data_IF_746598661841
#
_entry.id   IF_746598661841
#
_cell.length_a   1.000
_cell.length_b   1.000
_cell.length_c   1.000
_cell.angle_alpha   90.00
_cell.angle_beta   90.00
_cell.angle_gamma   90.00
#
_symmetry.space_group_name_H-M   'P 1'
#
loop_
_entity.id
_entity.type
_entity.pdbx_description
1 polymer ?
#
# COMPACT_ATOMS: atom_id res chain seq x y z
N UNK A 1 8.30 10.43 -9.12
CA UNK A 1 7.37 9.24 -8.50
C UNK A 1 7.80 8.96 -7.08
N UNK A 2 6.99 8.77 -6.55
CA UNK A 2 6.84 8.20 -5.36
C UNK A 2 6.13 7.05 -4.68
N UNK A 3 6.36 6.41 -3.75
CA UNK A 3 5.79 4.90 -3.23
C UNK A 3 5.13 5.67 -1.65
N UNK A 4 4.12 5.51 -1.40
CA UNK A 4 3.00 6.03 -0.48
C UNK A 4 2.62 4.70 0.76
N UNK A 5 2.81 4.16 1.54
CA UNK A 5 2.39 2.86 2.62
C UNK A 5 1.63 3.72 3.61
N UNK A 6 0.37 2.85 3.63
CA UNK A 6 -0.18 2.85 4.77
C UNK A 6 0.12 1.80 5.97
N UNK A 7 1.01 2.19 6.66
CA UNK A 7 2.02 1.73 7.27
C UNK A 7 0.96 0.95 8.45
N UNK A 8 0.11 1.58 9.37
CA UNK A 8 -0.41 0.65 10.17
C UNK A 8 -0.86 -0.75 10.26
N UNK A 9 -0.93 -0.57 9.02
CA UNK A 9 -1.75 -2.08 8.45
C UNK A 9 -0.56 -2.70 7.65
N UNK A 10 0.69 -2.33 7.61
CA UNK A 10 1.86 -2.65 6.83
C UNK A 10 2.49 -3.94 7.50
N UNK A 11 3.27 -4.89 7.31
CA UNK A 11 3.92 -5.94 7.75
C UNK A 11 5.16 -5.49 8.06
N UNK A 12 5.72 -5.84 9.22
CA UNK A 12 7.19 -5.25 9.36
C UNK A 12 8.15 -5.78 8.05
N UNK A 13 7.88 -7.26 7.83
CA UNK A 13 8.63 -8.10 6.72
C UNK A 13 8.78 -7.17 5.29
N UNK A 14 7.55 -6.38 5.39
CA UNK A 14 7.21 -5.87 4.04
C UNK A 14 7.49 -4.04 3.98
N UNK A 15 7.42 -3.71 4.88
CA UNK A 15 8.22 -2.36 5.28
C UNK A 15 10.19 -2.71 4.90
N UNK A 16 10.85 -3.57 5.55
CA UNK A 16 12.17 -3.99 5.35
C UNK A 16 12.55 -3.96 3.74
N UNK A 17 11.11 -4.59 3.38
CA UNK A 17 11.97 -4.53 1.51
C UNK A 17 11.54 -3.27 0.94
N UNK A 18 10.67 -2.74 1.76
CA UNK A 18 10.73 -1.12 0.82
C UNK A 18 11.54 -0.39 1.29
N UNK A 19 12.17 -0.49 2.24
CA UNK A 19 13.26 0.23 3.23
C UNK A 19 14.56 -0.37 1.95
N UNK A 20 15.07 -0.86 1.58
CA UNK A 20 15.83 -1.68 0.89
C UNK A 20 16.14 -1.02 -0.42
N UNK A 21 14.30 -1.17 -0.99
CA UNK A 21 14.11 -1.02 -2.79
C UNK A 21 14.35 0.53 -2.59
N UNK A 22 13.73 1.43 -1.44
CA UNK A 22 13.73 2.71 -1.71
C UNK A 22 15.39 3.27 -1.44
N UNK A 23 15.67 3.28 -0.72
CA UNK A 23 17.86 3.22 -0.59
C UNK A 23 18.13 3.03 -2.26
N UNK A 24 17.96 1.68 -2.64
CA UNK A 24 18.38 1.02 -3.59
C UNK A 24 18.92 1.82 -5.05
N UNK A 25 17.36 2.60 -4.69
CA UNK A 25 16.70 3.14 -6.43
C UNK A 25 16.29 4.49 -5.88
N UNK A 26 16.94 5.05 -4.60
CA UNK A 26 16.46 6.10 -4.53
C UNK A 26 15.27 6.94 -4.73
N UNK A 27 14.33 6.21 -4.25
CA UNK A 27 13.06 6.71 -4.79
C UNK A 27 12.27 6.97 -2.94
N UNK A 28 11.54 8.07 -3.16
CA UNK A 28 11.13 8.91 -1.94
C UNK A 28 10.12 7.55 -1.67
N UNK A 29 10.24 7.35 -0.28
CA UNK A 29 8.88 6.62 0.14
C UNK A 29 9.02 7.12 1.48
N UNK A 30 6.95 7.28 1.90
CA UNK A 30 6.72 7.84 2.82
C UNK A 30 5.23 6.85 3.53
N UNK A 31 5.64 6.76 4.56
CA UNK A 31 5.18 5.56 5.87
C UNK A 31 3.78 7.04 6.30
N UNK A 32 2.54 6.96 6.10
CA UNK A 32 1.75 7.35 6.93
C UNK A 32 1.26 6.33 8.21
N UNK A 33 1.32 6.53 9.23
CA UNK A 33 0.95 5.88 10.48
C UNK A 33 -0.03 7.44 11.66
N UNK A 34 -0.79 6.50 12.34
CA UNK A 34 -0.84 7.49 13.34
C UNK A 34 -0.40 7.03 14.76
N UNK A 35 0.86 6.68 14.69
CA UNK A 35 1.94 6.00 15.72
C UNK A 35 3.10 6.15 15.23
N UNK A 36 4.08 6.68 16.62
CA UNK A 36 5.29 6.73 15.84
C UNK A 36 5.82 5.25 15.29
N UNK A 37 6.45 5.48 13.95
CA UNK A 37 7.47 4.18 13.65
C UNK A 37 9.35 4.48 13.46
N UNK A 38 9.80 3.94 13.70
CA UNK A 38 11.44 3.92 13.86
C UNK A 38 11.61 3.37 12.03
N UNK A 39 11.86 4.11 12.04
CA UNK A 39 12.60 3.76 10.09
C UNK A 39 13.91 4.17 9.82
N UNK A 40 14.71 3.55 9.08
CA UNK A 40 16.44 3.47 8.78
C UNK A 40 16.86 5.04 8.38
N UNK A 41 17.46 6.05 8.98
CA UNK A 41 18.30 6.92 8.73
C UNK A 41 18.69 7.44 7.53
N UNK A 42 17.62 7.35 6.59
CA UNK A 42 17.94 7.72 4.99
C UNK A 42 17.40 9.43 4.35
N UNK A 43 17.54 10.03 3.58
CA UNK A 43 16.85 11.13 2.87
C UNK A 43 15.89 10.57 1.95
N UNK A 44 15.76 9.35 1.69
CA UNK A 44 14.56 8.42 0.99
C UNK A 44 13.25 8.20 1.90
N UNK A 45 13.81 8.05 2.82
CA UNK A 45 12.69 7.49 3.49
C UNK A 45 12.33 8.68 4.69
N UNK A 46 10.88 8.82 4.74
CA UNK A 46 10.13 9.76 6.14
C UNK A 46 9.10 9.26 6.52
N UNK A 47 8.45 9.34 7.88
CA UNK A 47 6.97 9.14 8.14
C UNK A 47 6.33 10.30 8.10
N UNK A 48 5.16 9.89 7.93
CA UNK A 48 4.10 11.13 8.14
C UNK A 48 3.28 10.80 9.18
N UNK A 49 3.71 11.63 10.35
CA UNK A 49 2.42 10.96 11.30
C UNK A 49 0.79 11.93 11.41
N UNK A 50 0.08 11.30 11.34
CA UNK A 50 -1.23 11.53 11.24
C UNK A 50 -2.00 11.54 12.29
N UNK A 51 -3.23 11.91 12.31
CA UNK A 51 -4.46 12.08 14.00
C UNK A 51 -4.11 10.57 13.92
N UNK A 52 -4.89 9.92 15.01
CA UNK A 52 -5.81 8.73 15.19
C UNK A 52 -7.29 9.17 14.41
N UNK A 53 -7.92 7.99 14.20
CA UNK A 53 -9.59 8.36 13.75
C UNK A 53 -9.70 7.70 12.54
N UNK A 54 -11.16 7.17 12.05
CA UNK A 54 -10.79 6.37 11.22
C UNK A 54 -10.76 7.02 9.57
N UNK A 55 -9.80 6.61 9.03
CA UNK A 55 -9.54 7.00 7.54
C UNK A 55 -8.48 8.00 7.57
N UNK A 56 -8.21 8.55 8.36
CA UNK A 56 -6.88 9.92 8.38
C UNK A 56 -5.93 9.92 7.90
N UNK A 57 -5.36 8.58 7.95
CA UNK A 57 -4.39 8.29 6.95
C UNK A 57 -4.33 7.98 5.42
N UNK A 58 -5.62 7.23 5.41
CA UNK A 58 -6.24 7.12 4.05
C UNK A 58 -6.10 8.27 3.13
N UNK A 59 -6.88 9.29 3.95
CA UNK A 59 -7.33 10.84 3.17
C UNK A 59 -6.26 11.28 2.77
N UNK A 60 -5.37 11.67 3.39
CA UNK A 60 -3.97 11.88 3.49
C UNK A 60 -3.12 11.69 2.81
N UNK A 61 -2.96 10.14 2.49
CA UNK A 61 -2.62 9.67 0.98
C UNK A 61 -2.53 10.17 0.13
N UNK A 62 -4.68 10.08 -0.14
CA UNK A 62 -5.04 10.35 -1.10
C UNK A 62 -4.62 11.69 -1.82
N UNK A 63 -4.87 12.27 -0.84
CA UNK A 63 -4.63 13.92 -0.71
C UNK A 63 -2.92 14.37 -1.32
N UNK A 64 -2.31 13.78 -0.64
CA UNK A 64 -0.82 13.88 -1.38
C UNK A 64 -0.02 13.28 -2.47
N UNK A 65 -0.94 12.09 -2.63
CA UNK A 65 -0.18 10.78 -3.91
C UNK A 65 -0.62 12.19 -5.30
N UNK A 66 0.36 11.66 -6.14
CA UNK A 66 0.15 12.13 -7.64
C UNK A 66 -0.17 10.86 -8.53
N UNK A 67 -0.49 11.66 -9.55
CA UNK A 67 -0.42 10.55 -10.41
C UNK A 67 0.93 9.72 -10.90
N UNK A 68 1.08 8.22 -11.19
CA UNK A 68 2.01 7.90 -11.19
C UNK A 68 2.67 7.22 -9.94
N UNK A 69 2.49 7.95 -8.73
CA UNK A 69 3.03 7.06 -7.43
C UNK A 69 2.32 5.86 -7.16
N UNK A 70 3.14 5.06 -6.24
CA UNK A 70 2.61 3.67 -5.60
C UNK A 70 2.40 4.07 -4.21
N UNK A 71 0.76 2.93 -3.90
CA UNK A 71 0.68 3.35 -2.71
C UNK A 71 0.53 1.72 -2.54
N UNK A 72 0.91 1.42 -1.10
CA UNK A 72 0.72 0.15 -0.88
C UNK A 72 -0.37 0.09 0.71
N UNK A 73 -1.59 -0.60 0.43
CA UNK A 73 -2.34 -0.85 1.06
C UNK A 73 -2.98 -2.15 0.52
N UNK A 74 -3.46 -2.66 1.72
CA UNK A 74 -4.83 -3.51 2.01
C UNK A 74 -6.36 -2.92 1.77
N UNK A 75 -6.67 -2.10 1.72
CA UNK A 75 -7.79 -0.89 2.01
C UNK A 75 -7.69 -0.34 0.85
N UNK A 76 -9.00 -1.29 0.28
CA UNK A 76 -9.69 -1.73 -1.12
C UNK A 76 -10.58 -0.09 -1.63
N UNK A 77 -11.34 0.67 -0.70
CA UNK A 77 -11.28 1.81 -1.07
C UNK A 77 -10.11 2.72 -1.25
N UNK A 78 -9.37 2.79 -0.48
CA UNK A 78 -8.33 3.50 -0.42
C UNK A 78 -7.48 3.28 -2.03
N UNK A 79 -7.36 2.08 -2.45
CA UNK A 79 -6.62 1.68 -3.75
C UNK A 79 -7.77 2.00 -4.81
N UNK A 80 -9.18 1.91 -4.97
CA UNK A 80 -9.83 2.32 -5.94
C UNK A 80 -9.72 4.20 -6.01
N UNK A 81 -9.44 4.87 -4.79
CA UNK A 81 -9.10 6.12 -4.95
C UNK A 81 -7.74 6.56 -5.91
N UNK A 82 -6.78 5.54 -5.09
CA UNK A 82 -5.08 6.11 -5.88
C UNK A 82 -5.35 5.83 -7.13
N UNK A 83 -6.28 4.58 -7.92
CA UNK A 83 -6.32 4.44 -9.20
C UNK A 83 -6.97 5.27 -9.67
N UNK A 84 -7.99 6.56 -9.42
CA UNK A 84 -9.05 7.75 -10.23
C UNK A 84 -8.06 8.26 -10.26
N UNK A 85 -7.01 8.52 -9.23
CA UNK A 85 -5.98 9.44 -9.65
C UNK A 85 -4.94 9.16 -10.87
N UNK A 86 -5.44 8.08 -11.21
CA UNK A 86 -3.94 7.87 -12.02
C UNK A 86 -2.74 6.61 -11.73
N UNK A 87 -2.46 6.91 -10.35
CA UNK A 87 -1.83 5.66 -9.25
C UNK A 87 -1.71 4.83 -9.54
N UNK A 88 -1.07 3.95 -8.86
CA UNK A 88 -0.78 2.83 -8.89
C UNK A 88 -0.80 1.89 -7.54
N UNK A 89 -1.55 0.97 -7.20
CA UNK A 89 -1.42 0.35 -5.47
C UNK A 89 -1.76 -1.28 -6.16
N UNK A 90 -0.63 -2.00 -4.42
CA UNK A 90 -0.28 -2.87 -4.56
C UNK A 90 -0.40 -3.07 -2.78
N UNK A 91 -1.00 -4.30 -2.81
CA UNK A 91 -1.23 -5.05 -1.39
C UNK A 91 0.29 -5.67 -1.00
N UNK A 92 0.37 -6.01 0.47
CA UNK A 92 1.51 -6.59 0.86
C UNK A 92 1.37 -7.77 0.36
N UNK A 93 0.75 -8.81 0.02
CA UNK A 93 0.83 -9.94 -0.02
C UNK A 93 1.29 -9.91 -1.92
N UNK A 94 1.15 -8.68 -2.38
CA UNK A 94 1.70 -8.46 -3.90
C UNK A 94 0.93 -8.69 -4.62
N UNK A 95 -0.13 -8.58 -4.52
CA UNK A 95 -1.85 -8.43 -5.63
C UNK A 95 -1.61 -6.94 -5.45
N UNK A 96 -1.62 -6.80 -7.47
CA UNK A 96 -1.57 -5.23 -7.63
C UNK A 96 -3.17 -4.92 -7.93
N UNK A 97 -3.66 -4.38 -7.58
CA UNK A 97 -5.06 -3.80 -7.88
C UNK A 97 -5.16 -2.95 -9.38
N UNK A 98 -6.46 -2.96 -9.77
CA UNK A 98 -6.44 -2.87 -11.54
C UNK A 98 -8.12 -2.50 -11.26
N UNK A 99 -7.60 -1.02 -12.33
CA UNK A 99 -9.49 -0.57 -13.15
C UNK A 99 -10.61 -1.84 -13.06
N UNK A 100 -9.66 -2.49 -13.62
CA UNK A 100 -11.02 -3.49 -13.91
C UNK A 100 -11.16 -4.71 -12.97
N UNK A 101 -10.48 -4.49 -11.91
CA UNK A 101 -10.94 -5.68 -10.54
C UNK A 101 -11.73 -5.39 -9.69
N UNK A 102 -11.39 -4.06 -9.46
CA UNK A 102 -11.29 -3.26 -8.21
C UNK A 102 -12.87 -3.05 -7.69
N UNK A 103 -13.55 -3.13 -8.97
CA UNK A 103 -14.79 -2.91 -8.34
C UNK A 103 -15.83 -4.47 -7.55
N UNK A 104 -15.05 -5.66 -8.31
CA UNK A 104 -15.24 -6.88 -7.67
C UNK A 104 -14.95 -6.35 -6.22
N UNK A 105 -13.71 -6.31 -6.29
CA UNK A 105 -13.22 -6.23 -4.94
C UNK A 105 -13.68 -5.65 -4.08
N UNK A 106 -14.23 -4.36 -4.68
CA UNK A 106 -15.02 -3.09 -3.49
C UNK A 106 -16.81 -4.75 -3.52
N UNK A 107 -17.14 -4.54 -3.96
CA UNK A 107 -18.89 -5.76 -3.93
C UNK A 107 -18.41 -6.96 -2.69
N UNK A 108 -16.83 -7.35 -2.77
CA UNK A 108 -16.52 -8.57 -1.93
C UNK A 108 -16.20 -8.11 -0.46
N UNK A 109 -15.67 -7.00 -0.62
CA UNK A 109 -15.44 -6.57 0.66
C UNK A 109 -16.76 -5.86 1.34
N UNK A 110 -17.69 -5.60 0.70
CA UNK A 110 -18.94 -4.99 1.21
C UNK A 110 -19.85 -6.20 1.52
N UNK A 111 -20.11 -7.55 1.07
CA UNK A 111 -20.23 -8.39 0.78
C UNK A 111 -19.74 -8.92 2.33
N UNK A 112 -18.21 -9.54 2.10
CA UNK A 112 -17.96 -9.90 3.30
C UNK A 112 -18.19 -9.00 5.12
N UNK A 113 -18.59 -7.72 5.11
CA UNK A 113 -18.86 -6.69 6.13
C UNK A 113 -19.94 -6.90 6.45
N UNK A 114 -21.02 -7.23 5.28
CA UNK A 114 -22.23 -8.09 5.87
C UNK A 114 -22.42 -8.90 6.65
N UNK A 115 -21.97 -10.15 5.98
CA UNK A 115 -21.72 -11.24 6.68
C UNK A 115 -21.11 -11.06 8.09
N UNK A 116 -20.09 -10.09 8.46
CA UNK A 116 -19.89 -10.22 9.92
C UNK A 116 -20.83 -9.27 10.70
N UNK A 117 -21.49 -8.27 10.44
CA UNK A 117 -22.61 -7.84 10.86
C UNK A 117 -23.85 -9.19 11.31
N UNK A 118 -23.94 -9.25 10.74
CA UNK A 118 -24.75 -10.50 10.50
C UNK A 118 -24.67 -11.68 11.74
N UNK A 119 -23.17 -11.88 12.07
CA UNK A 119 -22.86 -12.44 13.24
C UNK A 119 -22.14 -13.70 12.42
N UNK A 120 -22.14 -13.80 11.47
CA UNK A 120 -21.09 -14.86 10.88
C UNK A 120 -19.52 -14.43 10.94
N UNK A 121 -18.97 -15.51 11.56
CA UNK A 121 -17.60 -15.66 11.69
C UNK A 121 -17.03 -15.55 10.41
N UNK A 122 -16.36 -14.36 9.79
CA UNK A 122 -15.34 -14.98 8.41
C UNK A 122 -13.92 -14.82 8.95
N UNK A 123 -13.17 -15.88 8.46
CA UNK A 123 -11.98 -16.01 8.92
C UNK A 123 -11.23 -14.71 8.64
N UNK A 124 -10.24 -14.25 9.36
CA UNK A 124 -9.49 -13.46 9.20
C UNK A 124 -7.87 -13.72 8.10
N UNK A 125 -7.32 -12.66 7.46
CA UNK A 125 -6.89 -12.99 6.79
C UNK A 125 -5.33 -13.94 7.22
N UNK A 126 -4.91 -14.95 5.95
CA UNK A 126 -3.57 -15.61 6.63
C UNK A 126 -3.05 -15.24 7.15
N UNK A 127 -1.79 -15.55 7.63
CA UNK A 127 -0.32 -15.05 7.71
C UNK A 127 0.33 -14.66 6.24
N UNK A 128 1.10 -13.99 6.59
CA UNK A 128 2.30 -13.77 5.43
C UNK A 128 3.15 -14.54 4.92
N UNK A 129 2.72 -15.62 4.02
CA UNK A 129 4.18 -16.48 3.47
C UNK A 129 4.98 -16.42 2.78
N UNK A 130 5.68 -16.70 2.69
CA UNK A 130 7.34 -16.72 1.79
C UNK A 130 7.13 -16.22 0.73
N UNK A 131 5.97 -16.68 0.02
CA UNK A 131 5.52 -16.71 -1.54
C UNK A 131 4.92 -15.46 -1.77
N UNK A 132 3.97 -14.65 -0.67
CA UNK A 132 3.73 -13.70 -0.63
C UNK A 132 4.84 -12.30 -0.49
N UNK A 133 5.94 -12.80 0.27
CA UNK A 133 7.04 -11.92 0.46
C UNK A 133 7.75 -11.83 -1.00
N UNK A 134 7.56 -12.83 -1.57
CA UNK A 134 8.66 -13.09 -3.50
C UNK A 134 7.48 -12.11 -4.30
N UNK A 135 6.35 -12.55 -4.24
CA UNK A 135 5.36 -11.88 -4.96
C UNK A 135 5.47 -10.37 -4.88
N UNK A 136 5.35 -9.74 -3.11
CA UNK A 136 5.46 -8.61 -3.40
C UNK A 136 6.61 -7.83 -3.84
N UNK A 137 7.77 -8.31 -3.40
CA UNK A 137 9.02 -7.79 -3.95
C UNK A 137 9.04 -8.02 -5.23
N UNK A 138 8.39 -8.83 -6.68
CA UNK A 138 8.50 -9.01 -7.65
C UNK A 138 7.34 -7.97 -8.12
N UNK A 139 6.76 -7.79 -7.71
CA UNK A 139 5.89 -6.25 -8.20
C UNK A 139 6.00 -4.97 -7.90
N UNK A 140 6.83 -5.04 -6.79
CA UNK A 140 7.46 -3.53 -6.69
C UNK A 140 8.59 -3.38 -7.71
N UNK A 141 9.79 -4.56 -7.96
CA UNK A 141 10.97 -4.72 -8.80
C UNK A 141 9.63 -3.86 -10.07
N UNK A 142 8.78 -4.74 -10.56
CA UNK A 142 8.36 -4.16 -11.79
C UNK A 142 7.83 -2.97 -12.05
N UNK A 143 7.18 -2.17 -10.70
CA UNK A 143 6.84 -0.82 -10.85
C UNK A 143 8.43 -0.19 -10.83
N UNK A 144 9.31 -0.50 -10.21
CA UNK A 144 10.34 0.50 -9.90
C UNK A 144 10.93 0.31 -11.64
N UNK A 145 10.75 -0.80 -11.89
CA UNK A 145 11.97 -0.56 -13.35
C UNK A 145 10.86 0.02 -14.31
N UNK A 146 9.69 0.13 -14.71
CA UNK A 146 8.91 1.01 -15.41
C UNK A 146 8.62 2.65 -15.05
N UNK A 147 8.70 2.86 -14.18
CA UNK A 147 9.40 4.48 -13.51
C UNK A 147 10.82 4.33 -13.79
N UNK A 148 12.31 3.68 -13.72
CA UNK A 148 13.04 3.93 -14.45
C UNK A 148 12.98 4.40 -15.98
N UNK A 149 12.19 3.48 -16.53
CA UNK A 149 12.37 3.51 -17.78
C UNK A 149 10.95 4.84 -18.69
N UNK A 150 10.71 5.47 -17.52
CA UNK A 150 9.54 6.83 -17.91
C UNK A 150 11.02 7.76 -17.74
N UNK A 151 11.69 7.70 -16.96
CA UNK A 151 12.71 8.77 -16.36
C UNK A 151 13.83 8.80 -17.49
N UNK A 152 14.17 7.82 -18.16
CA UNK A 152 15.63 7.15 -19.04
C UNK A 152 14.91 7.55 -20.45
#
# INVERSE_FOLDING_TARGET
MAIWVDADACPNVIKEILFRAAERTQTPLTLAANQPLRVPPSRFIRTLRVEQGFDVADNEIVRQCAAGDLVITADIPLAAEVLAKGGAALNPRGERYSEATIRERLTMRDFMETLRASGVQTGGPDSLSQRDRQQFAAELEKWLLAVKRRQG
#
